data_IF_088140359184
#
_entry.id   IF_088140359184
#
_cell.length_a   1.000
_cell.length_b   1.000
_cell.length_c   1.000
_cell.angle_alpha   90.00
_cell.angle_beta   90.00
_cell.angle_gamma   90.00
#
_symmetry.space_group_name_H-M   'P 1'
#
loop_
_entity.id
_entity.type
_entity.pdbx_description
1 polymer ?
#
# COMPACT_ATOMS: atom_id res chain seq x y z
N UNK A 1 8.23 -1.07 -1.64
CA UNK A 1 7.44 0.66 -1.30
C UNK A 1 7.99 1.63 -2.44
N UNK A 2 7.35 2.77 -2.97
CA UNK A 2 8.23 3.34 -3.49
C UNK A 2 7.31 4.58 -2.98
N UNK A 3 7.92 5.97 -2.60
CA UNK A 3 7.10 7.23 -2.12
C UNK A 3 7.92 8.49 -3.43
N UNK A 4 6.68 9.30 -3.87
CA UNK A 4 6.87 10.10 -5.18
C UNK A 4 6.20 11.27 -4.47
N UNK A 5 6.77 12.37 -4.04
CA UNK A 5 6.09 13.49 -3.44
C UNK A 5 4.72 12.81 -2.53
N UNK A 6 3.26 13.63 -2.17
CA UNK A 6 2.65 12.62 -1.68
C UNK A 6 2.06 11.17 -1.74
N UNK A 7 2.69 10.81 -3.01
CA UNK A 7 2.17 8.81 -3.48
C UNK A 7 2.99 7.96 -2.95
N UNK A 8 2.41 7.28 -2.63
CA UNK A 8 2.66 5.87 -2.57
C UNK A 8 2.25 5.20 -2.92
N UNK A 9 3.17 3.55 -3.51
CA UNK A 9 2.93 3.21 -4.14
C UNK A 9 3.46 1.73 -4.16
N UNK A 10 2.49 0.77 -3.25
CA UNK A 10 2.42 -0.86 -2.69
C UNK A 10 2.11 -1.00 -3.99
N UNK A 11 3.38 -1.82 -3.64
CA UNK A 11 4.41 -3.61 -5.00
C UNK A 11 4.77 -4.59 -4.00
N UNK A 12 4.34 -5.75 -4.65
CA UNK A 12 4.49 -6.89 -3.32
C UNK A 12 3.09 -8.35 -3.72
N UNK A 13 3.57 -9.25 -3.16
CA UNK A 13 2.60 -10.44 -3.02
C UNK A 13 2.29 -10.33 -1.41
N UNK A 14 1.20 -10.75 -1.12
CA UNK A 14 0.46 -10.87 0.08
C UNK A 14 -0.08 -11.89 -0.08
N UNK A 15 -0.49 -12.80 1.33
CA UNK A 15 -0.98 -14.07 1.92
C UNK A 15 -2.92 -13.78 1.70
N UNK A 16 -3.36 -12.65 1.95
CA UNK A 16 -4.97 -12.70 2.12
C UNK A 16 -4.98 -11.01 1.42
N UNK A 17 -6.48 -10.68 1.12
CA UNK A 17 -7.06 -9.53 1.27
C UNK A 17 -6.89 -8.59 2.50
N UNK A 18 -7.31 -9.30 3.48
CA UNK A 18 -6.93 -8.29 4.67
C UNK A 18 -5.46 -7.88 4.79
N UNK A 19 -4.61 -8.74 4.48
CA UNK A 19 -3.22 -7.90 4.57
C UNK A 19 -2.78 -6.53 3.61
N UNK A 20 -3.29 -6.89 2.43
CA UNK A 20 -3.56 -5.75 1.35
C UNK A 20 -4.06 -4.50 2.04
N UNK A 21 -5.27 -4.72 2.74
CA UNK A 21 -5.88 -3.48 3.04
C UNK A 21 -5.56 -2.97 4.30
N UNK A 22 -4.62 -4.16 5.28
CA UNK A 22 -3.64 -3.16 6.01
C UNK A 22 -2.65 -2.46 5.57
N UNK A 23 -2.04 -3.16 4.49
CA UNK A 23 -1.01 -2.37 4.17
C UNK A 23 -1.50 -0.73 3.40
N UNK A 24 -2.42 -1.21 2.74
CA UNK A 24 -3.07 0.23 2.22
C UNK A 24 -3.37 1.43 3.17
N UNK A 25 -3.82 1.06 3.93
CA UNK A 25 -4.74 1.60 5.82
C UNK A 25 -3.25 2.42 6.07
N UNK A 26 -2.03 1.33 6.34
CA UNK A 26 -0.92 1.66 7.35
C UNK A 26 -0.04 2.57 6.09
N UNK A 27 -0.37 2.68 5.02
CA UNK A 27 0.59 3.38 3.87
C UNK A 27 -0.65 5.09 4.16
N UNK A 28 -1.59 4.67 3.85
CA UNK A 28 -2.26 5.87 4.21
C UNK A 28 -2.02 6.85 5.96
N UNK A 29 -2.27 6.58 6.66
CA UNK A 29 -1.67 6.70 7.95
C UNK A 29 -0.14 7.49 8.01
N UNK A 30 0.80 7.33 6.99
CA UNK A 30 1.68 8.18 6.50
C UNK A 30 2.06 9.58 6.56
N UNK A 31 2.30 10.68 7.37
CA UNK A 31 2.13 12.62 7.26
C UNK A 31 2.60 12.65 6.09
N UNK A 32 2.00 13.02 5.42
CA UNK A 32 2.50 13.67 4.12
C UNK A 32 1.61 13.22 2.92
N UNK A 33 1.31 11.73 3.13
CA UNK A 33 0.65 11.07 1.64
C UNK A 33 -0.76 11.22 1.73
N UNK A 34 -0.87 11.77 0.29
CA UNK A 34 -2.15 12.37 -0.40
C UNK A 34 -2.91 11.22 -0.80
N UNK A 35 -2.32 10.24 -1.53
CA UNK A 35 -2.39 9.35 -2.70
C UNK A 35 -1.46 7.95 -2.22
N UNK A 36 -2.49 7.08 -2.03
CA UNK A 36 -1.96 5.62 -2.26
C UNK A 36 -2.08 4.38 -3.42
N UNK A 37 -1.34 4.14 -4.11
CA UNK A 37 -1.45 3.17 -5.23
C UNK A 37 -1.22 1.91 -4.70
N UNK A 38 -2.25 0.99 -4.40
CA UNK A 38 -2.11 -0.16 -3.74
C UNK A 38 -1.88 -1.25 -5.18
N UNK A 39 -0.89 -1.53 -5.17
CA UNK A 39 -0.61 -2.32 -6.38
C UNK A 39 -0.45 -4.42 -6.26
N UNK A 40 -0.50 -4.32 -4.42
CA UNK A 40 -0.39 -5.82 -3.83
C UNK A 40 -1.15 -6.74 -4.61
N UNK A 41 -0.54 -8.05 -5.08
CA UNK A 41 -1.60 -9.29 -5.82
C UNK A 41 -1.64 -10.12 -4.90
N UNK A 42 -2.81 -10.66 -4.49
CA UNK A 42 -2.87 -11.75 -2.99
C UNK A 42 -2.50 -12.99 -4.11
N UNK A 43 -1.47 -13.54 -3.26
CA UNK A 43 -0.90 -14.91 -3.87
C UNK A 43 -1.58 -16.12 -2.37
N UNK A 44 -2.24 -17.09 -3.11
CA UNK A 44 -2.63 -18.02 -1.60
C UNK A 44 -1.57 -19.04 -1.92
#
# INVERSE_FOLDING_TARGET
VSIKGDTVTLTGHVHSISEKDDANFAAWMAPGIMTVENNLKVSQ
#
